data_IF_258939988582
#
_entry.id   IF_258939988582
#
_cell.length_a   1.000
_cell.length_b   1.000
_cell.length_c   1.000
_cell.angle_alpha   90.00
_cell.angle_beta   90.00
_cell.angle_gamma   90.00
#
_symmetry.space_group_name_H-M   'P 1'
#
loop_
_entity.id
_entity.type
_entity.pdbx_description
1 polymer ?
#
# COMPACT_ATOMS: atom_id res chain seq x y z
N UNK A 1 12.53 -4.77 7.59
CA UNK A 1 11.84 -4.68 8.75
C UNK A 1 10.73 -4.64 8.12
N UNK A 2 9.45 -5.13 9.11
CA UNK A 2 8.18 -5.66 9.19
C UNK A 2 7.22 -4.51 9.70
N UNK A 3 6.72 -4.06 9.19
CA UNK A 3 5.63 -2.87 9.42
C UNK A 3 4.60 -3.75 9.96
N UNK A 4 4.00 -4.76 9.44
CA UNK A 4 2.41 -5.17 9.82
C UNK A 4 2.64 -6.64 10.89
N UNK A 5 2.29 -6.62 12.01
CA UNK A 5 2.64 -7.96 12.71
C UNK A 5 1.38 -8.69 12.34
N UNK A 6 1.35 -9.46 11.09
CA UNK A 6 0.46 -10.23 10.56
C UNK A 6 1.20 -11.25 9.70
N UNK A 7 0.76 -12.34 9.46
CA UNK A 7 0.79 -13.23 8.32
C UNK A 7 0.18 -12.84 7.34
N UNK A 8 0.44 -13.75 6.28
CA UNK A 8 -0.18 -13.39 4.80
C UNK A 8 -1.40 -13.88 4.83
N UNK A 9 -2.43 -13.27 4.71
CA UNK A 9 -4.01 -13.59 4.74
C UNK A 9 -4.83 -14.40 3.87
N UNK A 10 -4.99 -15.87 4.01
CA UNK A 10 -5.17 -16.52 3.61
C UNK A 10 -7.00 -16.65 2.86
N UNK A 11 -7.66 -17.92 2.13
CA UNK A 11 -8.71 -17.58 1.94
C UNK A 11 -8.92 -19.18 3.05
N UNK A 12 -9.74 -18.60 4.08
CA UNK A 12 -10.37 -19.99 5.09
C UNK A 12 -12.00 -20.34 4.86
N UNK A 13 -12.43 -19.81 3.24
CA UNK A 13 -14.20 -20.41 3.75
C UNK A 13 -15.00 -19.57 4.23
N UNK A 14 -16.28 -19.09 3.56
CA UNK A 14 -17.68 -18.35 4.11
C UNK A 14 -17.35 -18.92 6.17
N UNK A 15 -17.49 -19.71 6.20
CA UNK A 15 -17.53 -20.35 8.01
C UNK A 15 -16.00 -20.31 8.73
N UNK A 16 -15.29 -19.33 8.21
CA UNK A 16 -14.06 -18.92 9.23
C UNK A 16 -14.53 -17.69 9.84
N UNK A 17 -13.90 -17.55 11.27
CA UNK A 17 -13.84 -16.58 12.46
C UNK A 17 -12.60 -15.94 12.59
N UNK A 18 -11.71 -16.78 11.87
CA UNK A 18 -10.66 -15.31 12.17
C UNK A 18 -10.36 -14.86 11.44
N UNK A 19 -10.37 -13.49 11.93
CA UNK A 19 -10.37 -11.61 11.22
C UNK A 19 -9.91 -12.12 9.53
N UNK A 20 -8.40 -11.84 10.17
CA UNK A 20 -7.00 -12.16 9.17
C UNK A 20 -6.94 -12.55 8.50
N UNK A 21 -8.30 -13.56 7.59
CA UNK A 21 -8.84 -14.63 6.51
C UNK A 21 -9.49 -13.80 5.77
N UNK A 22 -9.43 -14.14 4.14
CA UNK A 22 -10.44 -14.28 2.95
C UNK A 22 -11.62 -15.53 3.24
N UNK A 23 -12.94 -14.36 3.07
CA UNK A 23 -14.27 -15.56 3.30
C UNK A 23 -14.57 -16.39 1.83
N UNK A 24 -14.25 -15.27 0.98
CA UNK A 24 -15.30 -15.76 -0.39
C UNK A 24 -14.08 -15.45 -1.26
N UNK A 25 -12.88 -14.29 -0.97
CA UNK A 25 -11.96 -13.87 -2.05
C UNK A 25 -11.13 -15.02 -2.03
N UNK A 26 -11.02 -16.35 -3.12
CA UNK A 26 -10.29 -17.27 -3.29
C UNK A 26 -9.55 -16.66 -4.74
N UNK A 27 -8.25 -16.00 -4.80
CA UNK A 27 -7.21 -15.61 -5.76
C UNK A 27 -7.48 -16.34 -6.85
N UNK A 28 -7.26 -17.94 -6.85
CA UNK A 28 -6.96 -18.99 -7.83
C UNK A 28 -8.25 -19.38 -8.35
N UNK A 29 -9.50 -19.34 -7.71
CA UNK A 29 -10.61 -19.90 -7.75
C UNK A 29 -10.77 -19.43 -9.26
N UNK A 30 -11.46 -20.37 -9.90
CA UNK A 30 -11.52 -20.00 -11.95
C UNK A 30 -13.36 -19.97 -11.70
N UNK A 31 -13.76 -18.70 -12.16
CA UNK A 31 -14.94 -18.16 -12.47
C UNK A 31 -14.90 -18.06 -14.20
N UNK A 32 -15.91 -19.39 -14.74
CA UNK A 32 -15.96 -19.57 -16.51
C UNK A 32 -14.16 -19.37 -16.50
N UNK A 33 -13.65 -18.59 -17.60
CA UNK A 33 -12.07 -19.15 -18.24
C UNK A 33 -11.15 -18.14 -17.61
N UNK A 34 -11.15 -17.11 -16.70
CA UNK A 34 -10.70 -16.55 -15.75
C UNK A 34 -11.00 -16.67 -14.09
N UNK A 35 -9.52 -16.45 -13.51
CA UNK A 35 -9.54 -16.85 -12.34
C UNK A 35 -10.17 -15.76 -11.20
N UNK A 36 -10.70 -15.90 -9.85
CA UNK A 36 -10.97 -14.15 -9.24
C UNK A 36 -9.95 -12.82 -8.97
N UNK A 37 -8.86 -13.56 -9.29
CA UNK A 37 -7.59 -12.51 -9.29
C UNK A 37 -7.84 -11.74 -10.52
N UNK A 38 -7.78 -12.74 -12.20
CA UNK A 38 -8.09 -11.96 -13.24
C UNK A 38 -8.91 -11.10 -13.35
N UNK A 39 -10.51 -11.56 -12.92
CA UNK A 39 -11.46 -10.66 -12.98
C UNK A 39 -11.46 -9.05 -12.25
N UNK A 40 -11.18 -9.45 -10.60
CA UNK A 40 -10.95 -8.21 -9.85
C UNK A 40 -10.03 -7.10 -10.01
N UNK A 41 -8.41 -8.06 -10.08
CA UNK A 41 -7.47 -7.08 -10.06
C UNK A 41 -7.61 -5.96 -9.36
N UNK A 42 -7.72 -6.22 -7.92
CA UNK A 42 -7.64 -5.38 -6.77
C UNK A 42 -6.74 -4.31 -6.81
N UNK A 43 -6.58 -3.52 -6.24
CA UNK A 43 -5.55 -2.34 -6.49
C UNK A 43 -5.77 -1.44 -4.76
N UNK A 44 -4.49 -1.01 -4.55
CA UNK A 44 -4.44 -0.31 -3.12
C UNK A 44 -4.00 0.50 -3.61
N UNK A 45 -5.20 1.93 -2.88
CA UNK A 45 -5.42 3.75 -2.67
C UNK A 45 -3.97 3.87 -2.27
N UNK A 46 -2.88 4.33 -2.04
CA UNK A 46 -1.40 4.75 -1.81
C UNK A 46 -2.18 5.86 -0.80
N UNK A 47 -3.28 6.90 -1.01
CA UNK A 47 -3.44 8.24 -0.28
C UNK A 47 -4.05 7.83 0.92
N UNK A 48 -4.96 6.84 0.68
CA UNK A 48 -6.06 6.53 1.68
C UNK A 48 -4.48 5.57 2.54
N UNK A 49 -4.21 5.03 1.93
CA UNK A 49 -3.54 3.64 2.86
C UNK A 49 -2.07 3.83 3.60
N UNK A 50 -1.58 4.61 2.86
CA UNK A 50 -0.74 5.28 3.64
C UNK A 50 0.19 6.25 3.76
N UNK A 51 -0.74 7.46 3.61
CA UNK A 51 -0.03 8.97 3.73
C UNK A 51 -1.47 9.96 4.10
N UNK A 52 -2.96 8.78 3.83
CA UNK A 52 -3.78 9.77 5.32
C UNK A 52 -3.29 9.91 6.54
N UNK A 53 -3.86 11.03 7.26
CA UNK A 53 -3.47 10.87 8.83
C UNK A 53 -4.99 10.81 9.87
N UNK A 54 -5.78 10.54 8.69
CA UNK A 54 -7.25 10.68 9.65
C UNK A 54 -7.92 11.86 10.19
N UNK A 55 -6.94 12.86 9.84
CA UNK A 55 -7.69 13.99 10.19
C UNK A 55 -9.11 14.49 9.75
N UNK A 56 -9.92 15.69 10.00
CA UNK A 56 -11.01 15.58 9.23
C UNK A 56 -11.36 17.67 9.77
N UNK A 57 -12.04 17.80 8.85
CA UNK A 57 -12.39 19.37 9.00
C UNK A 57 -12.62 20.12 10.77
N UNK A 58 -12.68 18.85 11.59
CA UNK A 58 -12.93 19.13 13.29
C UNK A 58 -12.00 18.89 14.16
N UNK A 59 -10.95 18.50 13.41
CA UNK A 59 -10.29 17.51 14.45
C UNK A 59 -8.86 16.76 13.79
N UNK A 60 -7.74 16.53 14.85
CA UNK A 60 -5.87 17.03 14.10
C UNK A 60 -6.34 15.08 13.41
N UNK A 61 -5.35 14.65 12.65
CA UNK A 61 -4.84 13.55 12.43
C UNK A 61 -4.85 12.30 13.19
N UNK A 62 -5.34 11.41 13.64
CA UNK A 62 -5.40 10.05 14.44
C UNK A 62 -4.56 8.77 14.14
N UNK A 63 -4.11 8.48 13.25
CA UNK A 63 -3.03 7.45 12.44
C UNK A 63 -1.97 7.45 12.96
N UNK A 64 -1.51 6.34 13.81
CA UNK A 64 -0.30 5.74 14.03
C UNK A 64 0.45 5.31 13.24
N UNK A 65 1.79 5.59 12.53
CA UNK A 65 2.48 5.22 11.55
C UNK A 65 4.19 5.03 11.98
N UNK A 66 4.34 4.02 11.71
CA UNK A 66 6.14 3.90 12.53
C UNK A 66 7.06 4.60 11.49
N UNK A 67 6.34 5.60 10.46
CA UNK A 67 7.31 6.09 9.37
C UNK A 67 7.04 7.84 10.05
N UNK A 68 6.25 8.28 10.96
CA UNK A 68 5.25 9.36 11.79
C UNK A 68 7.00 10.68 11.97
N UNK A 69 8.01 9.95 12.34
CA UNK A 69 9.12 10.46 13.22
C UNK A 69 10.26 10.31 12.09
N UNK A 70 10.28 10.52 10.61
CA UNK A 70 10.91 10.31 9.49
C UNK A 70 11.42 11.29 9.26
N UNK A 71 12.22 11.94 8.33
CA UNK A 71 12.35 12.51 7.53
C UNK A 71 11.32 12.85 6.33
N UNK A 72 10.93 13.95 5.43
CA UNK A 72 9.96 13.64 4.41
C UNK A 72 10.68 12.14 3.48
N UNK A 73 11.83 12.57 2.90
CA UNK A 73 12.55 11.39 2.06
C UNK A 73 12.24 10.11 2.43
N UNK A 74 12.88 9.94 3.43
CA UNK A 74 13.31 8.85 4.45
C UNK A 74 11.93 8.07 4.87
N UNK A 75 10.85 8.91 5.35
CA UNK A 75 9.11 8.68 5.11
C UNK A 75 8.89 8.01 4.11
N UNK A 76 8.97 8.56 2.81
CA UNK A 76 8.56 8.25 1.37
C UNK A 76 9.03 7.20 1.02
N UNK A 77 10.19 6.17 0.98
CA UNK A 77 11.16 5.49 1.67
C UNK A 77 10.50 4.21 2.36
N UNK A 78 10.29 4.49 3.06
CA UNK A 78 9.45 3.59 3.87
C UNK A 78 7.91 3.44 3.92
N UNK A 79 7.25 4.12 3.27
CA UNK A 79 5.80 3.96 2.97
C UNK A 79 6.01 3.29 1.41
N UNK A 80 6.57 3.03 0.55
CA UNK A 80 7.23 2.25 0.06
C UNK A 80 7.48 0.88 0.45
N UNK A 81 8.59 0.29 1.31
CA UNK A 81 8.75 -0.68 1.51
C UNK A 81 7.43 -1.21 2.29
N UNK A 82 5.86 -0.01 3.04
CA UNK A 82 5.03 -1.10 3.60
C UNK A 82 4.16 -1.24 2.47
N UNK A 83 3.99 -0.56 1.61
CA UNK A 83 3.20 -1.12 0.57
C UNK A 83 3.22 -2.34 0.09
N UNK A 84 4.44 -2.56 -0.84
CA UNK A 84 4.88 -3.60 -0.87
C UNK A 84 4.84 -4.91 -0.33
N UNK A 85 4.92 -4.60 1.20
CA UNK A 85 5.02 -5.73 2.44
C UNK A 85 2.91 -5.84 2.62
N UNK A 86 2.41 -4.74 2.35
CA UNK A 86 1.15 -4.93 2.50
C UNK A 86 0.38 -5.82 1.35
N UNK A 87 0.94 -5.47 0.41
CA UNK A 87 0.46 -6.14 -0.93
C UNK A 87 1.21 -7.82 -0.81
N UNK A 88 2.13 -8.13 -0.60
CA UNK A 88 2.33 -9.54 -0.25
C UNK A 88 1.16 -10.04 0.89
N UNK A 89 1.38 -9.70 1.87
CA UNK A 89 0.15 -9.84 3.67
C UNK A 89 -0.87 -9.98 2.61
N UNK A 90 -1.16 -9.14 1.48
CA UNK A 90 -2.97 -9.26 1.71
C UNK A 90 -3.02 -10.23 0.54
N UNK A 91 -1.99 -10.13 -0.70
CA UNK A 91 -1.88 -10.65 -1.80
C UNK A 91 -2.67 -10.04 -3.42
N UNK A 92 -2.96 -8.38 -2.89
CA UNK A 92 -3.32 -7.67 -3.80
C UNK A 92 -1.99 -7.15 -4.92
N UNK A 93 -2.26 -6.86 -5.72
CA UNK A 93 -1.29 -7.07 -7.03
C UNK A 93 -0.95 -5.50 -7.58
N UNK A 94 -1.80 -4.73 -7.23
CA UNK A 94 -1.91 -3.23 -8.00
C UNK A 94 -1.96 -2.56 -7.17
N UNK A 95 -1.57 -1.20 -7.18
CA UNK A 95 -1.49 0.15 -6.95
C UNK A 95 -1.85 1.04 -7.36
N UNK A 96 -2.27 2.29 -7.19
CA UNK A 96 -2.46 3.46 -7.79
C UNK A 96 -1.76 4.83 -6.81
N UNK A 97 -1.50 6.02 -7.28
CA UNK A 97 -0.79 6.95 -7.00
C UNK A 97 -0.83 8.44 -7.14
N UNK A 98 -1.09 9.11 -6.49
CA UNK A 98 -0.33 10.69 -6.82
C UNK A 98 0.83 10.93 -6.96
N UNK A 99 1.59 11.51 -7.57
CA UNK A 99 3.19 11.98 -7.33
C UNK A 99 3.29 12.37 -6.11
N UNK A 100 2.59 13.24 -5.73
CA UNK A 100 2.81 13.72 -4.10
C UNK A 100 2.43 12.86 -3.34
N UNK A 101 1.89 11.84 -2.90
CA UNK A 101 1.65 10.44 -2.70
C UNK A 101 3.03 9.79 -2.44
N UNK A 102 4.19 10.20 -2.78
CA UNK A 102 5.02 8.69 -3.13
C UNK A 102 6.58 9.65 -2.76
N UNK A 103 6.37 11.17 -2.91
CA UNK A 103 7.47 11.78 -3.15
C UNK A 103 7.02 12.92 -2.49
N UNK A 104 7.75 13.56 -1.78
CA UNK A 104 7.84 15.14 -1.38
C UNK A 104 7.82 15.77 -1.90
N UNK A 105 7.30 17.02 -2.32
CA UNK A 105 7.35 18.45 -3.20
C UNK A 105 9.12 18.83 -2.19
N UNK A 106 9.78 19.71 -3.44
CA UNK A 106 11.05 20.26 -3.01
C UNK A 106 10.66 22.02 -2.74
N UNK A 107 11.64 22.38 -3.07
CA UNK A 107 11.51 23.87 -3.01
C UNK A 107 10.86 24.47 -4.22
N UNK A 108 11.00 23.87 -5.43
CA UNK A 108 11.08 24.22 -6.40
C UNK A 108 10.56 22.45 -8.01
N UNK A 109 10.26 22.78 -8.47
CA UNK A 109 9.76 21.72 -9.39
C UNK A 109 10.87 20.88 -9.81
N UNK A 110 12.10 21.44 -9.78
CA UNK A 110 13.27 20.83 -10.18
C UNK A 110 13.52 19.76 -9.39
N UNK A 111 13.90 20.13 -7.56
CA UNK A 111 13.67 19.45 -6.59
C UNK A 111 12.55 18.68 -6.38
N UNK A 112 11.56 18.39 -6.88
CA UNK A 112 10.12 18.09 -6.74
C UNK A 112 10.28 16.49 -7.55
N UNK A 113 10.48 16.98 -8.80
CA UNK A 113 10.93 15.65 -10.21
C UNK A 113 12.59 14.94 -9.14
N UNK A 114 13.60 15.12 -8.76
CA UNK A 114 14.32 14.71 -8.36
C UNK A 114 14.33 14.05 -7.15
N UNK A 115 13.27 14.68 -6.35
CA UNK A 115 12.97 13.69 -5.22
C UNK A 115 11.40 12.06 -5.72
N UNK A 116 10.86 12.47 -6.50
CA UNK A 116 9.92 11.52 -7.31
C UNK A 116 10.83 10.56 -7.86
N UNK A 117 11.91 11.06 -9.38
CA UNK A 117 13.11 9.77 -9.40
C UNK A 117 13.42 9.23 -8.55
N UNK A 118 13.90 9.45 -7.52
CA UNK A 118 14.25 8.38 -6.59
C UNK A 118 12.85 7.75 -5.95
N UNK A 119 12.02 8.05 -5.98
CA UNK A 119 11.20 7.58 -5.01
C UNK A 119 10.27 6.06 -6.60
N UNK A 120 10.45 6.67 -7.29
CA UNK A 120 9.74 5.89 -8.72
C UNK A 120 10.64 4.79 -9.03
N UNK A 121 12.53 5.04 -8.88
CA UNK A 121 13.38 4.04 -9.23
C UNK A 121 12.97 3.02 -8.35
N UNK A 122 12.98 3.13 -6.73
CA UNK A 122 13.18 2.24 -5.86
C UNK A 122 11.25 1.57 -5.85
N UNK A 123 10.32 2.22 -6.27
CA UNK A 123 9.02 1.43 -6.65
C UNK A 123 9.57 0.50 -8.21
N UNK A 124 10.22 1.00 -8.71
CA UNK A 124 10.75 -0.02 -10.16
C UNK A 124 11.78 -1.53 -9.86
N UNK A 125 12.60 -1.13 -8.48
CA UNK A 125 13.03 -2.25 -7.82
C UNK A 125 12.53 -3.10 -7.13
N UNK A 126 11.65 -2.57 -6.58
CA UNK A 126 10.51 -3.24 -5.95
C UNK A 126 9.53 -4.15 -6.82
N UNK A 127 9.44 -3.80 -8.22
CA UNK A 127 8.24 -4.60 -9.22
C UNK A 127 8.48 -5.20 -9.68
N UNK A 128 10.22 -5.71 -9.57
CA UNK A 128 10.94 -6.40 -10.94
C UNK A 128 11.35 -7.98 -9.87
#
# INVERSE_FOLDING_TARGET
MTYFDIEKVQYEGPKSTNPFSFKYYNASEKIGDKTMAEHLRFSVAYWHTFTADLSDPFGVGAAIRDWDNLNDMDKAKARVSAIFEFMEKTGIEYFCFHDIDIAPEGKNLEESNENLDVIVKLIKEKNG
#
